data_IF_350575459503
#
_entry.id   IF_350575459503
#
_cell.length_a   1.000
_cell.length_b   1.000
_cell.length_c   1.000
_cell.angle_alpha   90.00
_cell.angle_beta   90.00
_cell.angle_gamma   90.00
#
_symmetry.space_group_name_H-M   'P 1'
#
loop_
_entity.id
_entity.type
_entity.pdbx_description
1 polymer ?
#
# COMPACT_ATOMS: atom_id res chain seq x y z
N UNK A 1 15.92 -11.08 -10.28
CA UNK A 1 15.54 -11.30 -9.10
C UNK A 1 13.84 -11.19 -9.07
N UNK A 2 13.09 -12.75 -8.22
CA UNK A 2 11.88 -12.76 -7.88
C UNK A 2 11.95 -12.19 -6.41
N UNK A 3 10.98 -11.37 -6.68
CA UNK A 3 10.57 -11.00 -4.98
C UNK A 3 9.72 -12.13 -4.31
N UNK A 4 9.78 -11.68 -2.91
CA UNK A 4 9.30 -12.67 -1.80
C UNK A 4 7.82 -13.43 -2.02
N UNK A 5 7.58 -13.53 -1.57
CA UNK A 5 5.96 -14.08 -2.03
C UNK A 5 5.16 -13.01 -1.43
N UNK A 6 5.54 -12.56 -0.12
CA UNK A 6 4.89 -11.49 0.89
C UNK A 6 4.91 -10.23 0.35
N UNK A 7 6.51 -9.88 -0.51
CA UNK A 7 6.82 -8.83 -1.73
C UNK A 7 5.83 -8.71 -2.53
N UNK A 8 5.36 -9.79 -3.52
CA UNK A 8 4.66 -10.44 -4.83
C UNK A 8 3.28 -9.82 -4.71
N UNK A 9 2.31 -10.08 -3.31
CA UNK A 9 1.41 -9.90 -2.70
C UNK A 9 1.09 -8.63 -2.77
N UNK A 10 2.41 -7.52 -2.37
CA UNK A 10 1.73 -6.38 -2.15
C UNK A 10 2.07 -5.61 -3.87
N UNK A 11 2.74 -6.13 -4.33
CA UNK A 11 3.23 -5.53 -5.63
C UNK A 11 1.71 -5.68 -6.23
N UNK A 12 1.12 -7.11 -6.33
CA UNK A 12 -0.57 -7.49 -7.03
C UNK A 12 -1.78 -6.23 -6.03
N UNK A 13 -1.46 -6.27 -4.81
CA UNK A 13 -2.62 -5.20 -4.02
C UNK A 13 -2.20 -3.87 -5.04
N UNK A 14 -0.95 -3.11 -5.23
CA UNK A 14 -0.61 -2.29 -5.68
C UNK A 14 -1.16 -2.11 -6.94
N UNK A 15 -1.38 -3.05 -7.95
CA UNK A 15 -1.67 -3.23 -9.18
C UNK A 15 -3.38 -3.13 -9.29
N UNK A 16 -3.54 -3.42 -8.25
CA UNK A 16 -5.62 -3.67 -8.07
C UNK A 16 -5.91 -2.62 -8.06
N UNK A 17 -5.41 -2.16 -7.20
CA UNK A 17 -5.37 -0.61 -6.10
C UNK A 17 -5.24 0.38 -7.23
N UNK A 18 -4.18 0.71 -7.70
CA UNK A 18 -4.27 1.75 -8.98
C UNK A 18 -5.12 1.73 -9.86
N UNK A 19 -5.58 0.46 -10.21
CA UNK A 19 -6.43 0.22 -11.34
C UNK A 19 -8.05 0.11 -10.92
N UNK A 20 -8.49 0.16 -9.54
CA UNK A 20 -9.77 0.39 -8.83
C UNK A 20 -9.41 1.80 -8.92
N UNK A 21 -8.82 2.55 -8.71
CA UNK A 21 -8.64 4.31 -8.20
C UNK A 21 -9.41 4.64 -9.75
N UNK A 22 -8.54 4.18 -10.77
CA UNK A 22 -8.61 5.09 -12.39
C UNK A 22 -10.23 4.07 -13.06
N UNK A 23 -10.54 3.40 -12.54
CA UNK A 23 -11.26 2.80 -13.31
C UNK A 23 -12.59 2.51 -12.69
N UNK A 24 -12.92 2.53 -11.20
CA UNK A 24 -14.00 2.17 -10.28
C UNK A 24 -14.61 0.83 -10.51
N UNK A 25 -13.99 0.07 -11.36
CA UNK A 25 -14.38 -1.04 -11.21
C UNK A 25 -14.45 -2.00 -9.96
N UNK A 26 -15.67 -2.86 -10.12
CA UNK A 26 -15.76 -3.76 -9.08
C UNK A 26 -14.70 -4.39 -8.53
N UNK A 27 -14.58 -4.28 -7.11
CA UNK A 27 -13.19 -4.84 -6.36
C UNK A 27 -13.01 -6.53 -6.80
N UNK A 28 -14.09 -7.22 -6.76
CA UNK A 28 -14.04 -8.52 -6.92
C UNK A 28 -14.03 -8.86 -8.61
N UNK A 29 -13.92 -8.03 -8.75
CA UNK A 29 -13.68 -8.30 -10.71
C UNK A 29 -12.00 -7.96 -11.03
N UNK A 30 -11.40 -6.49 -10.18
CA UNK A 30 -10.13 -6.67 -10.07
C UNK A 30 -9.53 -7.96 -9.59
N UNK A 31 -10.15 -8.50 -8.99
CA UNK A 31 -9.43 -9.82 -7.83
C UNK A 31 -9.14 -10.95 -8.67
N UNK A 32 -10.81 -11.22 -9.42
CA UNK A 32 -10.48 -11.93 -10.39
C UNK A 32 -9.43 -12.17 -11.57
N UNK A 33 -9.34 -10.67 -12.30
CA UNK A 33 -8.36 -10.70 -13.16
C UNK A 33 -6.77 -10.76 -12.38
N UNK A 34 -6.50 -10.29 -11.45
CA UNK A 34 -5.09 -10.24 -10.52
C UNK A 34 -4.76 -12.03 -10.77
N UNK A 35 -5.96 -12.46 -10.44
CA UNK A 35 -5.43 -14.12 -10.15
C UNK A 35 -5.18 -14.95 -11.29
N UNK A 36 -5.39 -14.06 -12.29
CA UNK A 36 -5.34 -15.04 -13.95
C UNK A 36 -3.78 -14.36 -14.01
N UNK A 37 -3.24 -13.45 -13.34
CA UNK A 37 -1.81 -13.03 -13.59
C UNK A 37 -1.07 -14.19 -13.74
N UNK A 38 0.55 -14.10 -14.11
CA UNK A 38 1.32 -15.18 -13.88
C UNK A 38 2.08 -14.52 -12.46
N UNK A 39 2.09 -15.62 -12.05
CA UNK A 39 2.66 -15.59 -10.59
C UNK A 39 1.82 -15.13 -9.39
N UNK A 40 0.95 -14.94 -10.11
CA UNK A 40 -0.44 -14.98 -8.36
C UNK A 40 -0.20 -16.17 -7.40
N UNK A 41 -0.34 -17.25 -8.10
CA UNK A 41 -0.46 -18.60 -7.17
C UNK A 41 0.35 -18.38 -6.06
N UNK A 42 1.86 -17.93 -6.66
CA UNK A 42 3.09 -17.84 -6.19
C UNK A 42 2.99 -16.98 -5.00
N UNK A 43 2.59 -15.90 -4.89
CA UNK A 43 2.52 -14.67 -4.44
C UNK A 43 1.71 -15.42 -2.26
N UNK A 44 2.05 -14.50 -1.50
CA UNK A 44 1.47 -14.63 -0.09
C UNK A 44 0.24 -14.39 -0.58
N UNK A 45 -1.05 -15.41 -0.42
CA UNK A 45 -2.38 -14.89 -0.84
C UNK A 45 -3.03 -14.91 0.34
N UNK A 46 -2.99 -15.16 1.13
CA UNK A 46 -3.67 -14.64 2.91
C UNK A 46 -3.08 -13.15 2.82
N UNK A 47 -2.12 -12.82 2.53
CA UNK A 47 -1.29 -11.41 3.14
C UNK A 47 -2.04 -10.61 1.42
N UNK A 48 -2.29 -10.90 0.75
CA UNK A 48 -3.14 -10.58 -0.75
C UNK A 48 -4.31 -10.05 -0.45
N UNK A 49 -5.23 -11.18 0.35
CA UNK A 49 -6.51 -10.95 0.63
C UNK A 49 -6.77 -9.91 1.57
N UNK A 50 -5.93 -9.75 2.83
CA UNK A 50 -5.62 -9.30 3.93
C UNK A 50 -6.09 -7.67 3.21
N UNK A 51 -4.77 -7.82 2.66
CA UNK A 51 -4.62 -6.20 2.00
C UNK A 51 -5.74 -5.60 0.74
N UNK A 52 -5.96 -6.91 -0.23
CA UNK A 52 -6.91 -6.29 -1.05
C UNK A 52 -8.41 -5.81 -0.55
N UNK A 53 -8.49 -6.49 1.07
CA UNK A 53 -10.19 -6.24 1.17
C UNK A 53 -9.69 -5.03 2.34
N UNK A 54 -9.05 -5.34 3.04
CA UNK A 54 -8.61 -3.67 3.75
C UNK A 54 -8.36 -2.35 3.17
N UNK A 55 -7.85 -2.51 2.13
CA UNK A 55 -7.31 -1.21 1.73
C UNK A 55 -8.74 -0.93 0.63
N UNK A 56 -9.87 -1.47 0.36
CA UNK A 56 -10.67 -1.58 -0.98
C UNK A 56 -11.99 -0.89 0.32
N UNK A 57 -12.34 -1.75 1.60
CA UNK A 57 -13.07 -1.34 2.58
C UNK A 57 -12.82 0.10 3.17
N UNK A 58 -11.86 0.16 3.53
CA UNK A 58 -11.43 1.29 4.14
C UNK A 58 -10.63 2.73 3.43
N UNK A 59 -10.77 2.61 2.40
CA UNK A 59 -9.96 3.52 1.60
C UNK A 59 -9.89 4.67 2.07
N UNK A 60 -11.12 5.55 1.99
CA UNK A 60 -11.55 6.46 2.76
C UNK A 60 -10.88 7.34 3.97
N UNK A 61 -11.08 6.18 4.78
CA UNK A 61 -10.68 6.27 6.19
C UNK A 61 -8.87 6.38 6.06
N UNK A 62 -8.23 5.13 5.57
CA UNK A 62 -6.76 5.42 5.23
C UNK A 62 -6.08 6.85 4.66
N UNK A 63 -6.93 7.14 3.63
CA UNK A 63 -6.63 8.37 2.70
C UNK A 63 -6.59 9.51 4.02
N UNK A 64 -7.36 9.56 4.85
CA UNK A 64 -7.67 10.49 5.70
C UNK A 64 -6.76 10.35 7.11
N UNK A 65 -6.40 9.15 7.11
CA UNK A 65 -5.45 8.90 8.33
C UNK A 65 -4.03 9.48 8.06
N UNK A 66 -3.49 9.26 6.64
CA UNK A 66 -2.00 9.69 6.10
C UNK A 66 -1.91 11.59 5.76
N UNK A 67 -3.13 12.03 5.37
CA UNK A 67 -3.35 13.26 4.57
C UNK A 67 -2.80 13.98 5.62
N UNK A 68 -3.06 14.39 6.65
CA UNK A 68 -2.45 15.33 7.66
C UNK A 68 -0.77 15.50 7.85
N UNK A 69 -0.39 14.50 6.88
CA UNK A 69 1.25 13.96 6.74
C UNK A 69 1.67 14.27 5.41
N UNK A 70 1.08 14.58 4.50
CA UNK A 70 0.96 15.39 3.04
C UNK A 70 1.84 16.55 3.06
N UNK A 71 2.67 16.72 1.87
CA UNK A 71 2.87 18.18 1.95
C UNK A 71 2.40 18.66 0.49
N UNK A 72 1.74 18.01 0.14
CA UNK A 72 0.78 18.98 -0.96
C UNK A 72 -0.82 18.48 -0.42
N UNK A 73 -1.28 18.93 -1.03
CA UNK A 73 -2.91 18.61 -1.75
C UNK A 73 -3.16 16.88 -1.98
N UNK A 74 -4.12 16.50 -1.12
CA UNK A 74 -4.38 14.81 -1.59
C UNK A 74 -4.60 14.86 -3.29
N UNK A 75 -5.37 15.57 -4.12
CA UNK A 75 -5.68 15.67 -5.44
C UNK A 75 -3.88 15.99 -6.26
N UNK A 76 -2.77 16.35 -5.66
CA UNK A 76 -1.62 16.75 -6.54
C UNK A 76 -0.56 15.28 -6.25
N UNK A 77 -1.74 14.32 -5.40
CA UNK A 77 -0.59 12.99 -5.32
C UNK A 77 -0.90 12.20 -6.56
N UNK A 78 0.19 11.66 -7.12
CA UNK A 78 -0.08 10.75 -8.34
C UNK A 78 -1.24 9.75 -7.61
N UNK A 79 -1.50 8.73 -8.55
CA UNK A 79 -2.13 7.46 -8.30
C UNK A 79 -1.83 6.16 -8.00
N UNK A 80 -0.39 6.46 -8.55
CA UNK A 80 0.56 5.06 -7.78
C UNK A 80 0.84 5.59 -6.76
N UNK A 81 1.51 7.06 -5.89
CA UNK A 81 1.85 7.30 -4.41
C UNK A 81 0.60 7.04 -3.94
N UNK A 82 -0.37 7.77 -4.05
CA UNK A 82 -2.02 7.22 -3.37
C UNK A 82 -1.94 5.63 -3.47
N UNK A 83 -2.12 4.78 -3.49
CA UNK A 83 -2.17 3.60 -3.71
C UNK A 83 -1.36 2.81 -3.35
N UNK A 84 0.35 3.62 -3.06
CA UNK A 84 0.99 2.72 -1.87
C UNK A 84 1.39 3.34 -1.18
N UNK A 85 0.91 4.56 -0.87
CA UNK A 85 0.72 5.24 0.50
C UNK A 85 -0.88 4.84 1.43
N UNK A 86 -1.68 4.01 0.51
CA UNK A 86 -3.00 3.55 1.14
C UNK A 86 -1.88 2.62 1.61
N UNK A 87 -1.58 0.98 1.21
CA UNK A 87 -1.40 -0.19 1.32
C UNK A 87 -0.24 0.09 2.42
N UNK A 88 0.42 0.73 2.56
CA UNK A 88 1.40 1.53 3.55
C UNK A 88 0.36 1.30 5.09
N UNK A 89 -0.15 2.36 4.85
CA UNK A 89 -1.20 3.11 5.80
C UNK A 89 -2.10 1.87 6.22
N UNK A 90 -2.70 0.61 5.63
CA UNK A 90 -3.07 -0.17 6.12
C UNK A 90 -2.66 -1.06 7.03
N UNK A 91 -1.05 -1.72 6.93
CA UNK A 91 -0.61 -2.17 7.26
C UNK A 91 0.29 -1.61 8.68
N UNK A 92 0.31 -0.55 8.82
CA UNK A 92 0.67 0.56 10.36
C UNK A 92 -0.67 0.49 11.02
N UNK A 93 -1.38 0.64 10.53
CA UNK A 93 -3.19 1.32 11.22
C UNK A 93 -3.80 -0.63 11.70
N UNK A 94 -3.29 -1.81 10.46
CA UNK A 94 -4.64 -2.82 10.88
C UNK A 94 -3.77 -3.99 10.52
N UNK A 95 -2.25 -4.32 10.72
CA UNK A 95 -1.50 -5.30 10.42
C UNK A 95 -0.46 -5.04 11.75
N UNK A 96 -0.98 -5.00 13.18
CA UNK A 96 0.05 -4.99 14.55
C UNK A 96 0.97 -6.44 13.89
N UNK A 97 1.13 -7.58 13.60
CA UNK A 97 1.96 -8.58 13.23
C UNK A 97 3.07 -7.99 11.95
N UNK A 98 2.97 -7.17 11.94
CA UNK A 98 3.97 -6.58 10.37
C UNK A 98 4.93 -5.60 11.53
N UNK A 99 6.05 -5.53 11.60
CA UNK A 99 7.25 -4.34 12.02
C UNK A 99 6.69 -3.12 11.25
N UNK A 100 6.36 -1.92 11.76
CA UNK A 100 6.33 -0.97 11.02
C UNK A 100 7.43 0.12 10.59
N UNK A 101 8.68 -1.05 10.83
CA UNK A 101 9.93 -0.80 10.03
C UNK A 101 9.98 -1.49 8.41
N UNK A 102 9.06 -2.81 8.83
CA UNK A 102 9.06 -3.41 7.54
C UNK A 102 7.94 -2.71 6.37
N UNK A 103 6.84 -2.43 7.53
CA UNK A 103 5.63 -1.95 6.41
C UNK A 103 6.20 -0.34 5.44
N UNK A 104 6.69 0.12 6.36
CA UNK A 104 7.64 1.25 5.48
C UNK A 104 8.38 0.96 4.61
N UNK A 105 9.17 0.08 4.83
CA UNK A 105 10.28 -0.39 3.64
C UNK A 105 9.81 -0.64 2.64
N UNK A 106 8.46 -1.67 2.98
CA UNK A 106 8.20 -2.42 1.75
C UNK A 106 7.47 -1.60 0.77
N UNK A 107 6.94 -0.37 1.37
CA UNK A 107 6.47 0.97 0.48
C UNK A 107 7.32 1.49 -0.07
N UNK A 108 8.24 1.73 0.49
CA UNK A 108 9.42 2.41 -0.16
C UNK A 108 10.46 1.48 -1.16
N UNK A 109 10.35 0.22 -0.76
CA UNK A 109 10.29 -0.55 -2.61
C UNK A 109 9.50 -0.30 -3.32
N UNK A 110 8.60 -0.59 -2.91
CA UNK A 110 7.19 -0.19 -3.74
C UNK A 110 7.56 0.81 -4.64
N UNK A 111 7.36 2.29 -3.97
CA UNK A 111 7.41 3.09 -4.66
C UNK A 111 9.10 3.29 -5.46
N UNK A 112 10.12 2.76 -5.04
CA UNK A 112 11.80 2.80 -5.67
C UNK A 112 11.23 1.96 -7.34
N UNK A 113 9.76 0.87 -6.95
CA UNK A 113 9.73 0.11 -8.51
C UNK A 113 9.07 0.83 -9.08
N UNK A 114 7.87 1.61 -8.69
CA UNK A 114 6.87 2.19 -9.49
C UNK A 114 6.47 3.18 -9.43
N UNK A 115 6.64 4.33 -8.75
CA UNK A 115 6.73 5.64 -8.39
C UNK A 115 7.99 6.67 -9.27
N UNK A 116 7.73 7.70 -9.14
CA UNK A 116 9.14 8.75 -10.07
C UNK A 116 9.95 8.71 -8.96
N UNK A 117 10.56 9.91 -9.71
CA UNK A 117 12.46 9.59 -9.39
C UNK A 117 12.61 9.46 -7.86
N UNK A 118 11.39 10.37 -7.17
CA UNK A 118 11.97 10.98 -5.41
C UNK A 118 10.67 10.32 -4.82
N UNK A 119 9.86 9.55 -5.52
CA UNK A 119 8.22 9.47 -4.81
C UNK A 119 8.56 8.17 -3.21
N UNK A 120 9.76 7.71 -3.48
CA UNK A 120 10.09 6.60 -2.16
C UNK A 120 10.43 7.93 -1.23
N UNK A 121 11.34 8.65 -1.39
CA UNK A 121 11.56 9.78 -0.50
C UNK A 121 10.17 10.35 0.64
N UNK A 122 9.10 10.65 -0.69
CA UNK A 122 8.00 11.29 -0.36
C UNK A 122 7.37 10.59 0.66
N UNK A 123 7.49 9.18 0.26
CA UNK A 123 6.75 7.93 0.70
C UNK A 123 6.94 7.61 2.16
N UNK A 124 8.35 7.96 2.44
CA UNK A 124 8.81 7.11 3.54
C UNK A 124 8.35 8.36 4.65
N UNK A 125 8.30 9.79 3.99
CA UNK A 125 8.87 10.88 5.12
C UNK A 125 7.00 10.94 5.38
N UNK A 126 6.18 10.72 4.95
CA UNK A 126 4.84 10.16 5.36
C UNK A 126 4.23 9.62 5.68
N UNK A 127 4.71 7.84 5.86
CA UNK A 127 4.53 7.02 6.03
C UNK A 127 5.21 7.07 7.87
N UNK A 128 6.59 7.43 7.90
CA UNK A 128 7.38 7.71 9.05
C UNK A 128 6.63 8.52 10.24
N UNK A 129 5.74 9.72 9.78
CA UNK A 129 4.66 10.69 10.47
C UNK A 129 3.92 9.49 11.15
N UNK A 130 3.15 8.46 10.13
CA UNK A 130 2.02 8.13 10.21
C UNK A 130 2.36 6.98 11.32
N UNK A 131 3.36 6.89 11.24
CA UNK A 131 4.03 5.14 12.14
C UNK A 131 4.18 5.98 13.78
N UNK A 132 5.08 7.08 13.34
CA UNK A 132 5.03 8.64 15.02
C UNK A 132 3.52 8.29 15.69
N UNK A 133 2.90 8.17 15.31
CA UNK A 133 1.51 7.92 15.85
C UNK A 133 0.21 6.76 15.96
N UNK A 134 0.57 6.02 15.14
CA UNK A 134 -0.28 4.72 14.55
C UNK A 134 0.75 3.74 15.57
N UNK A 135 2.17 3.42 16.13
CA UNK A 135 2.92 2.73 16.07
C UNK A 135 3.70 3.53 17.28
N UNK A 136 3.11 4.46 17.88
CA UNK A 136 3.31 4.41 19.22
C UNK A 136 4.66 3.66 20.23
N UNK A 137 4.17 3.05 20.88
CA UNK A 137 4.54 1.62 21.74
C UNK A 137 5.23 1.49 21.12
N UNK A 138 5.65 1.10 19.98
CA UNK A 138 6.91 0.28 19.18
C UNK A 138 7.78 1.44 18.51
N UNK A 139 7.36 2.84 18.46
CA UNK A 139 8.91 3.68 17.65
C UNK A 139 9.38 4.09 18.82
N UNK A 140 8.60 4.36 20.29
CA UNK A 140 9.03 4.37 21.04
C UNK A 140 10.30 3.27 21.81
#
# INVERSE_FOLDING_TARGET
MSSSPRRRAREFALQGLYQWLLSGNDPAAIRGQLAESPGFARCDNKLFDRLWQGVTAEYDALQSAYAPYLDRKPGEVSPIEKSILTIGAWELLHAPDVPFKVAINEAVELAKAYGGTDGHKYVNGVLDKLAATARAAEAG
#
